data_IF_952441195115
#
_entry.id   IF_952441195115
#
_cell.length_a   1.000
_cell.length_b   1.000
_cell.length_c   1.000
_cell.angle_alpha   90.00
_cell.angle_beta   90.00
_cell.angle_gamma   90.00
#
_symmetry.space_group_name_H-M   'P 1'
#
loop_
_entity.id
_entity.type
_entity.pdbx_description
1 polymer ?
#
# COMPACT_ATOMS: atom_id res chain seq x y z
N UNK A 1 -7.94 2.03 -3.00
CA UNK A 1 -7.73 3.41 -3.22
C UNK A 1 -6.73 3.29 -2.12
N UNK A 2 -5.48 3.05 -1.67
CA UNK A 2 -4.16 2.90 -2.31
C UNK A 2 -4.44 2.11 -3.61
N UNK A 3 -2.98 2.30 -4.05
CA UNK A 3 -3.11 2.04 -5.59
C UNK A 3 -4.00 1.02 -6.45
N UNK A 4 -5.07 1.87 -7.43
CA UNK A 4 -5.87 1.23 -8.71
C UNK A 4 -4.37 1.56 -9.40
N UNK A 5 -3.53 0.55 -9.91
CA UNK A 5 -2.84 0.22 -11.10
C UNK A 5 -3.51 0.10 -12.05
N UNK A 6 -3.18 1.15 -13.04
CA UNK A 6 -3.41 1.00 -14.64
C UNK A 6 -2.41 1.14 -15.31
N UNK A 7 -1.84 -0.21 -15.76
CA UNK A 7 -0.98 -0.65 -16.79
C UNK A 7 -0.75 -0.17 -17.95
N UNK A 8 -0.39 0.97 -17.90
CA UNK A 8 0.88 0.93 -19.74
C UNK A 8 1.23 0.43 -20.03
N UNK A 9 1.12 -0.38 -21.38
CA UNK A 9 2.48 -1.33 -21.64
C UNK A 9 3.64 -0.50 -21.43
N UNK A 10 5.12 -1.00 -20.86
CA UNK A 10 6.15 -0.54 -21.22
C UNK A 10 6.76 0.03 -22.99
N UNK A 11 7.23 0.63 -23.16
CA UNK A 11 7.79 0.65 -24.27
C UNK A 11 9.45 0.39 -24.06
N UNK A 12 9.96 -0.73 -24.60
CA UNK A 12 11.03 -0.88 -24.63
C UNK A 12 12.57 -0.45 -24.38
N UNK A 13 12.69 -0.05 -23.08
CA UNK A 13 13.62 1.16 -22.78
C UNK A 13 15.26 0.16 -22.37
N UNK A 14 16.58 0.91 -22.68
CA UNK A 14 17.45 0.42 -22.56
C UNK A 14 17.81 0.67 -21.19
N UNK A 15 18.59 -0.27 -20.84
CA UNK A 15 19.51 -0.16 -19.14
C UNK A 15 19.68 1.00 -18.79
N UNK A 16 19.48 1.19 -17.60
CA UNK A 16 19.66 2.43 -16.65
C UNK A 16 21.02 2.90 -16.86
N UNK A 17 21.67 4.08 -16.60
CA UNK A 17 22.92 4.57 -16.27
C UNK A 17 23.70 3.79 -14.81
N UNK A 18 24.54 3.50 -14.94
CA UNK A 18 24.72 3.66 -13.75
C UNK A 18 25.49 4.83 -12.93
N UNK A 19 24.95 5.09 -11.53
CA UNK A 19 26.19 5.99 -10.85
C UNK A 19 27.06 6.19 -11.18
N UNK A 20 27.85 7.32 -11.24
CA UNK A 20 29.34 7.68 -11.58
C UNK A 20 30.46 6.70 -10.33
N UNK A 21 29.69 6.16 -9.64
CA UNK A 21 30.42 5.41 -8.47
C UNK A 21 30.07 3.84 -7.98
N UNK A 22 29.08 3.40 -8.95
CA UNK A 22 29.48 1.80 -9.36
C UNK A 22 27.63 1.44 -8.28
N UNK A 23 27.15 2.82 -7.80
CA UNK A 23 26.12 2.37 -7.32
C UNK A 23 24.85 1.99 -8.29
N UNK A 24 23.87 1.58 -7.90
CA UNK A 24 22.75 1.15 -8.82
C UNK A 24 21.98 2.11 -8.61
N UNK A 25 21.24 2.51 -10.01
CA UNK A 25 20.56 4.36 -9.80
C UNK A 25 18.80 3.61 -9.40
N UNK A 26 17.84 5.15 -8.33
CA UNK A 26 16.81 5.03 -8.19
C UNK A 26 15.91 4.53 -9.31
N UNK A 27 15.09 4.09 -9.59
CA UNK A 27 14.35 3.99 -10.85
C UNK A 27 13.43 5.33 -10.84
N UNK A 28 13.31 5.93 -12.01
CA UNK A 28 12.89 7.27 -12.31
C UNK A 28 11.05 7.53 -11.88
N UNK A 29 11.57 8.85 -11.16
CA UNK A 29 10.51 9.00 -10.46
C UNK A 29 9.33 9.91 -11.56
N UNK A 30 8.41 8.48 -11.67
CA UNK A 30 7.37 9.00 -12.73
C UNK A 30 5.81 10.31 -12.06
N UNK A 31 5.33 11.00 -12.49
CA UNK A 31 4.24 11.64 -12.20
C UNK A 31 2.86 11.40 -13.07
N UNK A 32 2.75 10.10 -12.10
CA UNK A 32 1.03 9.13 -12.60
C UNK A 32 -0.23 9.80 -11.96
N UNK A 33 -0.52 9.76 -12.85
CA UNK A 33 -2.49 10.91 -12.67
C UNK A 33 -3.00 10.21 -12.38
N UNK A 34 -2.60 9.62 -10.59
CA UNK A 34 -3.67 8.52 -9.78
C UNK A 34 -4.86 9.50 -9.10
N UNK A 35 -5.96 8.50 -8.39
CA UNK A 35 -6.64 9.10 -7.58
C UNK A 35 -6.64 10.10 -6.52
N UNK A 36 -5.51 9.18 -5.86
CA UNK A 36 -4.94 9.65 -4.73
C UNK A 36 -4.31 11.90 -4.28
N UNK A 37 -3.67 11.95 -5.31
CA UNK A 37 -3.61 13.69 -5.91
C UNK A 37 -5.43 14.22 -6.40
N UNK A 38 -6.23 13.69 -6.39
CA UNK A 38 -7.32 14.27 -6.76
C UNK A 38 -8.14 14.60 -5.30
N UNK A 39 -8.29 13.58 -4.49
CA UNK A 39 -9.02 13.56 -3.04
C UNK A 39 -8.07 14.57 -2.41
N UNK A 40 -7.11 14.58 -2.04
CA UNK A 40 -6.02 15.86 -1.67
C UNK A 40 -6.24 17.11 -1.66
N UNK A 41 -7.06 17.46 -3.06
CA UNK A 41 -7.18 18.92 -3.86
C UNK A 41 -7.90 19.69 -2.50
N UNK A 42 -8.63 18.92 -1.76
CA UNK A 42 -9.93 19.62 -0.90
C UNK A 42 -9.14 19.83 0.43
N UNK A 43 -7.54 19.61 0.92
CA UNK A 43 -6.72 19.66 1.87
C UNK A 43 -5.88 21.41 1.61
N UNK A 44 -5.43 21.77 2.58
CA UNK A 44 -5.07 22.98 3.14
C UNK A 44 -3.48 21.93 2.30
N UNK A 45 -2.91 23.17 1.88
CA UNK A 45 -1.73 23.31 1.17
C UNK A 45 -0.50 22.28 2.07
N UNK A 46 -0.53 22.67 2.94
CA UNK A 46 0.81 22.24 4.19
C UNK A 46 0.37 20.29 4.50
N UNK A 47 -1.08 20.16 4.48
CA UNK A 47 -1.08 18.54 4.36
C UNK A 47 -1.17 18.00 3.34
N UNK A 48 -1.30 18.56 2.35
CA UNK A 48 -1.54 18.06 1.04
C UNK A 48 0.26 17.83 0.58
N UNK A 49 1.11 18.88 0.90
CA UNK A 49 2.78 18.27 0.39
C UNK A 49 3.44 17.37 1.67
N UNK A 50 2.33 17.59 2.62
CA UNK A 50 2.74 16.43 3.72
C UNK A 50 2.64 15.25 3.56
N UNK A 51 1.11 14.79 3.21
CA UNK A 51 0.85 13.61 2.81
C UNK A 51 1.25 13.19 0.95
N UNK A 52 1.35 13.69 0.11
CA UNK A 52 2.13 14.04 -1.29
C UNK A 52 3.85 13.25 -0.83
N UNK A 53 4.62 14.18 0.01
CA UNK A 53 5.62 13.14 0.26
C UNK A 53 5.47 12.00 1.05
N UNK A 54 4.55 11.48 1.70
CA UNK A 54 3.97 10.24 2.24
C UNK A 54 4.23 9.39 0.95
N UNK A 55 3.26 9.62 0.24
CA UNK A 55 2.78 9.38 -0.99
C UNK A 55 4.19 8.95 -1.78
N UNK A 56 4.76 9.79 -2.44
CA UNK A 56 5.67 9.71 -2.76
C UNK A 56 6.88 8.72 -2.53
N UNK A 57 7.00 8.82 -1.29
CA UNK A 57 8.14 7.38 -0.32
C UNK A 57 7.63 6.42 -0.31
N UNK A 58 6.14 5.97 0.12
CA UNK A 58 5.74 4.87 -0.53
C UNK A 58 6.07 4.14 -1.95
N UNK A 59 5.84 5.03 -2.95
CA UNK A 59 5.93 4.38 -4.24
C UNK A 59 7.17 4.48 -4.54
N UNK A 60 8.30 5.01 -4.37
CA UNK A 60 9.66 4.87 -4.08
C UNK A 60 9.57 3.71 -3.81
N UNK A 61 9.68 2.86 -2.72
CA UNK A 61 10.10 1.59 -2.44
C UNK A 61 9.15 0.74 -3.27
N UNK A 62 7.70 0.95 -3.52
CA UNK A 62 7.31 0.02 -4.32
C UNK A 62 7.61 0.23 -6.04
N UNK A 63 8.47 1.12 -6.41
CA UNK A 63 9.12 1.21 -7.48
C UNK A 63 10.82 0.31 -7.92
N UNK A 64 10.94 0.35 -6.89
CA UNK A 64 12.37 -0.52 -6.43
C UNK A 64 11.87 -1.81 -6.45
N UNK A 65 10.83 -2.53 -5.90
CA UNK A 65 10.25 -3.66 -6.25
C UNK A 65 9.76 -4.22 -7.22
N UNK A 66 9.35 -3.35 -8.41
CA UNK A 66 8.54 -3.58 -9.46
C UNK A 66 9.83 -3.58 -10.37
N UNK A 67 10.15 -2.25 -10.84
CA UNK A 67 10.58 -1.61 -11.90
C UNK A 67 12.19 -2.13 -11.47
N UNK A 68 12.98 -2.11 -11.00
CA UNK A 68 14.16 -2.10 -10.30
C UNK A 68 14.82 -3.62 -10.54
N UNK A 69 15.95 -4.19 -11.56
CA UNK A 69 16.48 -5.51 -12.02
C UNK A 69 16.46 -5.82 -10.34
N UNK A 70 16.14 -7.35 -10.52
CA UNK A 70 15.78 -8.13 -9.63
C UNK A 70 17.26 -8.38 -8.49
N UNK A 71 18.36 -8.57 -8.97
CA UNK A 71 19.65 -7.91 -8.80
C UNK A 71 20.16 -6.77 -8.06
N UNK A 72 19.16 -5.93 -8.09
CA UNK A 72 19.57 -4.45 -7.37
C UNK A 72 18.69 -4.29 -6.62
N UNK A 73 17.57 -4.60 -6.00
CA UNK A 73 16.53 -4.22 -5.51
C UNK A 73 17.14 -4.35 -3.69
N UNK A 74 17.51 -5.66 -3.34
CA UNK A 74 18.02 -5.51 -2.12
C UNK A 74 18.74 -4.47 -1.89
N UNK A 75 20.17 -4.25 -2.58
CA UNK A 75 20.93 -3.21 -2.42
C UNK A 75 20.34 -1.73 -2.30
N UNK A 76 19.18 -1.39 -3.22
CA UNK A 76 18.38 0.02 -3.28
C UNK A 76 17.70 0.29 -2.21
N UNK A 77 17.00 -0.92 -1.06
CA UNK A 77 16.32 -0.94 -0.58
C UNK A 77 17.21 -0.89 0.62
N UNK A 78 18.56 -1.37 1.06
CA UNK A 78 19.55 -1.24 2.03
C UNK A 78 19.97 0.44 1.78
N UNK A 79 20.43 1.09 0.55
CA UNK A 79 20.07 2.67 0.91
C UNK A 79 19.14 3.46 0.97
N UNK A 80 17.69 3.26 1.36
CA UNK A 80 16.30 3.85 1.83
C UNK A 80 16.44 3.78 3.42
N UNK A 81 16.77 2.62 4.00
CA UNK A 81 17.13 2.30 5.02
C UNK A 81 18.28 2.80 5.84
N UNK A 82 19.69 3.36 5.28
CA UNK A 82 20.65 3.99 5.38
C UNK A 82 20.31 5.69 5.52
N UNK A 83 19.60 6.05 4.56
CA UNK A 83 18.95 7.04 4.74
C UNK A 83 17.85 7.57 5.31
N UNK A 84 17.21 6.63 5.80
CA UNK A 84 16.49 6.41 7.37
C UNK A 84 17.28 6.82 8.42
N UNK A 85 18.54 6.30 8.44
CA UNK A 85 19.09 6.42 9.91
C UNK A 85 19.71 7.40 9.70
N UNK A 86 20.33 8.35 8.83
CA UNK A 86 20.50 9.56 8.78
C UNK A 86 19.58 10.68 9.18
N UNK A 87 18.42 10.32 8.34
CA UNK A 87 16.94 11.20 9.11
C UNK A 87 16.91 10.91 10.37
N UNK A 88 16.95 9.94 11.14
CA UNK A 88 16.89 9.70 12.55
C UNK A 88 17.73 10.29 13.46
N UNK A 89 19.01 10.21 12.71
CA UNK A 89 20.12 10.67 13.62
C UNK A 89 20.45 12.36 13.32
N UNK A 90 19.49 12.76 12.82
CA UNK A 90 19.47 14.48 12.93
C UNK A 90 20.04 14.88 11.43
N UNK A 91 20.42 13.76 10.45
CA UNK A 91 21.87 14.33 9.36
C UNK A 91 20.75 14.45 7.70
N UNK A 92 21.40 14.72 7.41
CA UNK A 92 20.17 14.96 5.92
C UNK A 92 20.54 14.17 4.87
N UNK A 93 19.55 13.66 4.46
CA UNK A 93 19.41 12.24 3.79
C UNK A 93 20.42 12.36 2.05
N UNK A 94 21.12 11.61 1.95
CA UNK A 94 21.23 11.44 0.50
C UNK A 94 20.91 11.49 -0.87
N UNK A 95 19.99 10.41 -0.69
CA UNK A 95 18.47 10.19 -1.70
C UNK A 95 17.99 11.37 -1.52
N UNK A 96 18.28 12.34 -2.85
CA UNK A 96 17.34 13.32 -2.86
C UNK A 96 15.58 13.39 -2.80
N UNK A 97 15.34 11.84 -3.49
CA UNK A 97 13.93 11.48 -2.90
C UNK A 97 13.48 11.20 -1.43
N UNK A 98 14.31 11.09 -0.52
CA UNK A 98 14.31 11.02 0.79
C UNK A 98 14.00 12.49 1.83
N UNK A 99 14.26 13.75 1.05
CA UNK A 99 14.50 14.80 1.50
C UNK A 99 13.21 15.21 2.02
N UNK A 100 11.85 15.00 1.16
CA UNK A 100 10.87 15.49 1.68
C UNK A 100 10.25 14.64 2.60
N UNK A 101 10.39 13.16 2.51
CA UNK A 101 9.52 12.45 3.94
C UNK A 101 10.99 12.94 5.18
N UNK A 102 12.19 13.05 4.61
CA UNK A 102 12.51 13.17 6.01
C UNK A 102 12.50 15.04 6.59
N UNK A 103 11.81 15.62 6.31
CA UNK A 103 11.25 17.00 6.41
C UNK A 103 10.05 16.96 6.87
N UNK A 104 8.82 15.77 6.37
CA UNK A 104 7.65 15.27 6.90
C UNK A 104 8.19 14.46 8.30
N UNK A 105 9.32 13.60 8.64
CA UNK A 105 8.77 13.55 10.03
C UNK A 105 9.81 13.81 10.77
N UNK A 106 10.43 15.14 10.68
CA UNK A 106 11.22 15.59 11.54
C UNK A 106 10.18 16.80 12.24
N UNK A 107 9.47 17.39 11.38
CA UNK A 107 8.12 18.33 11.60
C UNK A 107 6.90 17.32 11.91
N UNK A 108 6.41 16.67 12.00
CA UNK A 108 5.61 15.92 12.52
C UNK A 108 5.82 14.49 13.65
N UNK A 109 7.26 14.59 14.25
CA UNK A 109 7.32 13.50 15.14
C UNK A 109 7.20 11.96 14.77
N UNK A 110 7.12 11.92 13.51
CA UNK A 110 6.93 10.54 13.07
C UNK A 110 7.87 9.71 13.39
N UNK A 111 7.90 8.09 14.02
CA UNK A 111 8.99 7.30 14.39
C UNK A 111 9.29 6.75 12.58
N UNK A 112 10.74 5.96 12.93
CA UNK A 112 11.32 5.11 12.04
C UNK A 112 9.98 4.20 11.47
N UNK A 113 9.75 3.75 12.56
CA UNK A 113 8.73 2.25 12.37
C UNK A 113 8.04 2.07 11.45
N UNK A 114 7.21 3.24 10.84
CA UNK A 114 6.14 3.18 10.25
C UNK A 114 6.89 3.37 8.58
N UNK A 115 8.19 3.90 8.29
CA UNK A 115 8.99 4.01 6.84
C UNK A 115 9.82 2.84 6.95
N UNK A 116 9.98 1.74 7.85
CA UNK A 116 10.95 0.67 7.59
C UNK A 116 9.89 0.08 7.33
N UNK A 117 8.46 -0.53 7.97
CA UNK A 117 7.90 -1.09 7.47
C UNK A 117 7.68 -1.37 6.27
N UNK A 118 7.24 -0.36 5.64
CA UNK A 118 7.11 -0.26 3.91
C UNK A 118 8.42 -0.76 3.33
N UNK A 119 9.19 -0.45 3.73
CA UNK A 119 10.75 -1.00 3.08
C UNK A 119 10.40 -2.99 3.27
N UNK A 120 10.20 -2.91 4.85
CA UNK A 120 10.09 -4.42 4.86
C UNK A 120 9.03 -4.89 4.46
N UNK A 121 7.91 -4.61 4.03
CA UNK A 121 6.66 -5.21 2.84
C UNK A 121 7.19 -5.41 1.46
N UNK A 122 8.28 -4.46 0.56
CA UNK A 122 8.88 -4.41 -0.45
C UNK A 122 9.67 -5.74 -0.21
N UNK A 123 10.79 -5.75 0.61
CA UNK A 123 11.16 -7.14 0.98
C UNK A 123 10.57 -8.56 1.09
N UNK A 124 9.61 -7.94 1.89
CA UNK A 124 8.72 -9.73 1.99
C UNK A 124 8.35 -10.07 0.62
N UNK A 125 7.62 -9.02 -0.15
CA UNK A 125 7.36 -9.56 -1.91
C UNK A 125 8.43 -9.41 -2.68
N UNK A 126 9.54 -9.86 -2.12
CA UNK A 126 10.44 -10.28 -3.74
C UNK A 126 10.17 -11.71 -3.15
N UNK A 127 10.37 -12.50 -1.57
CA UNK A 127 10.01 -13.75 -1.28
C UNK A 127 9.30 -14.86 -1.49
N UNK A 128 7.86 -13.60 -0.71
CA UNK A 128 6.41 -14.33 -0.61
C UNK A 128 5.57 -14.58 -1.77
N UNK A 129 5.57 -15.60 -2.48
CA UNK A 129 4.24 -15.35 -3.26
C UNK A 129 2.93 -15.96 -2.96
N UNK A 130 2.41 -16.08 -2.13
CA UNK A 130 1.35 -17.28 -1.77
C UNK A 130 1.26 -17.17 -0.04
N UNK A 131 -0.19 -16.39 0.58
CA UNK A 131 -0.42 -16.88 2.02
C UNK A 131 -1.21 -18.17 2.15
N UNK A 132 -0.58 -18.66 3.35
CA UNK A 132 -1.51 -19.90 3.51
C UNK A 132 -3.49 -19.73 4.53
N UNK A 133 -2.86 -18.48 5.15
CA UNK A 133 -4.05 -18.19 6.24
C UNK A 133 -4.66 -16.78 6.47
N UNK A 134 -5.44 -16.57 6.68
CA UNK A 134 -6.32 -15.43 6.79
C UNK A 134 -5.28 -14.08 7.81
N UNK A 135 -4.46 -14.84 8.73
CA UNK A 135 -3.41 -14.35 9.53
C UNK A 135 -2.39 -13.89 9.00
N UNK A 136 -1.55 -14.64 7.84
CA UNK A 136 -0.42 -14.40 7.11
C UNK A 136 -0.80 -13.08 6.54
N UNK A 137 -1.60 -13.11 5.74
CA UNK A 137 -2.34 -11.62 4.73
C UNK A 137 -2.45 -10.63 5.51
N UNK A 138 -3.22 -10.99 6.81
CA UNK A 138 -3.06 -9.86 7.56
C UNK A 138 -2.14 -9.01 8.55
N UNK A 139 -0.95 -10.22 8.96
CA UNK A 139 0.47 -9.94 9.03
C UNK A 139 1.02 -9.01 8.20
N UNK A 140 0.99 -9.58 7.04
CA UNK A 140 2.00 -8.70 5.48
C UNK A 140 1.17 -7.28 5.62
N UNK A 141 -0.26 -6.89 6.05
CA UNK A 141 -0.86 -5.72 6.20
C UNK A 141 -0.34 -4.77 6.98
N UNK A 142 0.01 -5.56 7.99
CA UNK A 142 0.84 -4.87 9.19
C UNK A 142 2.04 -4.06 8.80
N UNK A 143 2.61 -4.90 7.54
CA UNK A 143 3.86 -4.27 7.15
C UNK A 143 3.85 -2.79 5.74
N UNK A 144 2.74 -3.41 4.86
CA UNK A 144 2.09 -2.99 3.29
C UNK A 144 1.36 -1.82 3.74
N UNK A 145 0.55 -1.91 4.71
CA UNK A 145 -0.87 -0.89 4.46
C UNK A 145 -0.90 0.04 6.00
N UNK A 146 -0.43 -0.73 6.97
CA UNK A 146 -1.37 -0.25 8.43
C UNK A 146 0.26 1.00 8.84
N UNK A 147 1.49 1.08 8.47
CA UNK A 147 2.30 2.24 8.50
C UNK A 147 1.59 3.25 8.01
N UNK A 148 1.24 3.32 6.68
CA UNK A 148 0.65 4.63 5.64
C UNK A 148 -0.65 5.22 6.79
N UNK A 149 -1.26 4.48 6.99
CA UNK A 149 -2.58 5.34 8.38
C UNK A 149 -1.67 5.79 9.73
N UNK A 150 -0.90 5.07 10.18
CA UNK A 150 -0.25 5.44 11.16
C UNK A 150 0.73 7.14 10.78
N UNK A 151 1.59 7.34 9.65
CA UNK A 151 2.03 8.21 9.05
C UNK A 151 1.10 9.46 8.60
N UNK A 152 -0.26 9.14 8.28
CA UNK A 152 -1.51 10.06 8.29
C UNK A 152 -2.09 10.62 9.41
N UNK A 153 -1.93 10.15 10.07
CA UNK A 153 -2.27 10.41 12.16
C UNK A 153 -1.26 11.02 12.48
N UNK A 154 0.07 10.98 11.92
CA UNK A 154 1.11 12.08 12.04
C UNK A 154 1.34 13.33 11.85
N UNK A 155 0.97 12.97 10.30
CA UNK A 155 1.12 14.37 10.06
C UNK A 155 -0.34 15.04 10.36
N UNK A 156 -1.70 14.93 10.88
CA UNK A 156 -2.55 15.53 11.82
C UNK A 156 -2.50 16.06 13.14
N UNK A 157 -1.41 15.40 13.72
CA UNK A 157 -1.00 15.51 15.28
C UNK A 157 -1.90 14.83 15.85
N UNK A 158 -2.62 13.29 15.53
CA UNK A 158 -3.50 12.44 15.85
C UNK A 158 -3.23 10.78 16.42
N UNK A 159 -1.89 10.64 16.07
CA UNK A 159 -1.20 9.25 16.49
C UNK A 159 -1.40 9.51 17.86
N UNK A 160 -2.15 8.55 18.48
CA UNK A 160 -2.44 8.15 19.74
C UNK A 160 -2.20 6.62 19.26
N UNK A 161 -2.15 5.50 20.68
CA UNK A 161 -2.01 4.10 20.66
C UNK A 161 -4.26 3.62 20.33
N UNK A 162 -4.67 4.43 20.63
CA UNK A 162 -5.83 3.71 20.58
C UNK A 162 -6.02 4.00 18.83
N UNK A 163 -6.40 5.39 18.69
CA UNK A 163 -6.49 5.71 17.05
C UNK A 163 -5.59 5.27 16.12
N UNK A 164 -4.38 4.71 16.43
CA UNK A 164 -3.48 3.66 15.58
C UNK A 164 -4.24 2.52 15.46
N UNK A 165 -4.56 1.59 16.49
CA UNK A 165 -5.17 0.53 16.86
C UNK A 165 -6.57 0.34 15.30
N UNK A 166 -7.31 1.71 16.14
CA UNK A 166 -8.51 1.91 14.83
C UNK A 166 -8.05 2.07 13.30
N UNK A 167 -7.20 2.85 13.55
CA UNK A 167 -6.21 3.17 11.32
C UNK A 167 -5.87 1.85 11.01
N UNK A 168 -5.16 1.07 11.85
CA UNK A 168 -4.52 0.13 11.37
C UNK A 168 -5.84 -0.77 10.76
N UNK A 169 -7.23 -1.20 11.73
CA UNK A 169 -7.85 -1.89 11.39
C UNK A 169 -8.41 -0.95 9.88
N UNK A 170 -8.73 -0.03 9.19
CA UNK A 170 -9.28 0.76 8.77
C UNK A 170 -8.14 -0.05 7.58
N UNK A 171 -6.91 0.32 7.34
CA UNK A 171 -5.72 0.10 6.13
C UNK A 171 -6.05 -1.35 6.02
N UNK A 172 -5.29 -2.28 6.75
CA UNK A 172 -5.56 -3.76 6.90
C UNK A 172 -7.12 -4.15 5.73
N UNK A 173 -7.87 -3.30 5.77
CA UNK A 173 -9.39 -3.84 5.15
C UNK A 173 -9.17 -3.04 4.06
N UNK A 174 -8.34 -1.72 3.43
CA UNK A 174 -8.49 -0.97 2.67
C UNK A 174 -7.79 -1.85 1.52
N UNK A 175 -6.50 -2.59 2.04
CA UNK A 175 -5.30 -3.27 1.15
C UNK A 175 -6.19 -4.41 1.17
N UNK A 176 -6.87 -5.36 2.06
CA UNK A 176 -7.47 -6.43 1.88
C UNK A 176 -8.57 -6.32 0.64
N UNK A 177 -9.07 -5.37 0.46
CA UNK A 177 -9.95 -4.95 -0.55
C UNK A 177 -9.53 -5.07 -2.13
N UNK A 178 -8.47 -4.51 -1.86
CA UNK A 178 -7.58 -4.03 -3.14
C UNK A 178 -6.84 -5.26 -3.67
N UNK A 179 -6.64 -6.11 -3.31
CA UNK A 179 -5.86 -7.98 -3.23
C UNK A 179 -7.22 -8.51 -4.09
N UNK A 180 -8.18 -8.12 -3.58
CA UNK A 180 -9.53 -8.60 -4.13
C UNK A 180 -10.22 -7.83 -5.33
N UNK A 181 -10.01 -6.99 -5.01
CA UNK A 181 -10.13 -6.06 -6.67
C UNK A 181 -9.14 -6.79 -8.05
N UNK A 182 -7.39 -6.80 -7.43
CA UNK A 182 -6.59 -6.86 -8.51
C UNK A 182 -6.18 -8.44 -8.58
N UNK A 183 -7.13 -9.35 -8.37
CA UNK A 183 -6.50 -10.61 -7.89
C UNK A 183 -5.93 -11.45 -9.37
N UNK A 184 -6.56 -10.88 -10.42
CA UNK A 184 -5.93 -11.56 -11.82
C UNK A 184 -4.67 -10.81 -11.90
N UNK A 185 -4.35 -9.32 -12.23
CA UNK A 185 -3.31 -8.65 -12.18
C UNK A 185 -1.64 -9.27 -10.98
N UNK A 186 -2.17 -9.43 -9.66
CA UNK A 186 -1.35 -9.85 -8.58
C UNK A 186 -1.08 -11.17 -9.46
N UNK A 187 -1.76 -11.91 -9.84
CA UNK A 187 -1.34 -13.51 -10.24
C UNK A 187 -0.71 -13.64 -11.45
N UNK A 188 -1.25 -12.43 -12.68
CA UNK A 188 0.02 -12.18 -13.40
C UNK A 188 1.25 -11.76 -13.92
N UNK A 189 1.67 -11.12 -12.13
CA UNK A 189 2.46 -10.73 -11.77
C UNK A 189 3.51 -12.11 -10.83
N UNK A 190 2.88 -13.20 -10.50
CA UNK A 190 3.19 -14.56 -10.13
C UNK A 190 2.81 -13.81 -8.08
N UNK A 191 2.23 -13.48 -7.81
CA UNK A 191 1.49 -13.51 -6.71
C UNK A 191 0.18 -13.42 -6.33
N UNK A 192 -0.20 -14.21 -5.31
CA UNK A 192 -1.89 -14.51 -4.79
C UNK A 192 -1.49 -14.37 -3.58
N UNK A 193 -2.73 -13.16 -3.35
CA UNK A 193 -2.50 -12.81 -1.94
C UNK A 193 -4.16 -13.06 -1.36
N UNK A 194 -4.83 -13.71 -1.74
CA UNK A 194 -6.01 -14.55 -1.84
C UNK A 194 -5.73 -15.89 -0.53
N UNK A 195 -6.02 -15.87 0.67
CA UNK A 195 -5.36 -16.90 1.53
C UNK A 195 -5.38 -18.03 0.47
N UNK A 196 -4.92 -19.24 0.68
CA UNK A 196 -5.01 -20.58 0.45
C UNK A 196 -6.03 -21.06 1.01
N UNK A 197 -6.11 -21.02 2.13
CA UNK A 197 -7.54 -21.93 2.75
C UNK A 197 -9.07 -21.22 2.16
N UNK A 198 -9.11 -20.34 2.16
CA UNK A 198 -10.41 -19.72 1.53
C UNK A 198 -10.49 -20.10 0.29
N UNK A 199 -9.39 -20.22 -1.01
CA UNK A 199 -9.14 -20.60 -2.11
C UNK A 199 -9.76 -22.44 -1.79
N UNK A 200 -8.85 -22.72 -1.05
CA UNK A 200 -8.93 -24.51 -1.06
C UNK A 200 -10.83 -25.01 -0.47
N UNK A 201 -11.61 -23.60 0.66
CA UNK A 201 -12.52 -24.04 0.86
C UNK A 201 -13.55 -24.27 -0.55
N UNK A 202 -13.67 -23.22 -1.36
CA UNK A 202 -14.32 -23.24 -2.64
C UNK A 202 -13.68 -24.15 -3.59
N UNK A 203 -13.01 -24.56 -3.61
CA UNK A 203 -11.88 -25.64 -4.61
C UNK A 203 -11.65 -25.06 -6.10
N UNK A 204 -11.04 -23.89 -5.09
CA UNK A 204 -10.29 -22.92 -6.49
C UNK A 204 -9.05 -23.69 -6.64
N UNK A 205 -8.31 -23.66 -7.76
CA UNK A 205 -6.86 -23.83 -8.41
C UNK A 205 -6.48 -22.52 -9.21
N UNK A 206 -5.26 -23.02 -9.43
CA UNK A 206 -4.07 -21.24 -10.09
C UNK A 206 -5.11 -21.03 -11.68
N UNK A 207 -5.35 -21.88 -12.03
CA UNK A 207 -6.70 -21.56 -13.58
C UNK A 207 -7.70 -21.13 -13.62
N UNK A 208 -8.12 -20.75 -12.28
CA UNK A 208 -9.11 -20.06 -11.95
C UNK A 208 -8.57 -17.95 -11.94
N UNK A 209 -7.38 -18.37 -10.96
CA UNK A 209 -7.14 -16.86 -10.91
C UNK A 209 -6.86 -15.96 -12.48
N UNK A 210 -6.19 -16.71 -12.54
CA UNK A 210 -5.81 -16.38 -14.33
C UNK A 210 -7.06 -16.81 -15.80
N UNK A 211 -8.58 -17.29 -15.52
CA UNK A 211 -9.37 -17.12 -16.01
C UNK A 211 -9.71 -16.04 -16.51
N UNK A 212 -10.59 -16.16 -18.06
CA UNK A 212 -10.80 -14.90 -18.40
C UNK A 212 -12.29 -14.40 -18.27
N UNK A 213 -13.10 -14.92 -17.48
CA UNK A 213 -13.70 -14.80 -16.31
C UNK A 213 -14.13 -14.93 -15.08
N UNK A 214 -14.62 -14.36 -14.02
CA UNK A 214 -14.36 -14.82 -12.57
C UNK A 214 -15.03 -16.03 -12.40
N UNK A 215 -15.01 -17.46 -12.42
CA UNK A 215 -15.56 -18.58 -12.32
C UNK A 215 -16.45 -18.18 -10.52
N UNK A 216 -17.88 -19.05 -10.40
CA UNK A 216 -18.58 -19.06 -9.23
C UNK A 216 -18.03 -19.32 -7.82
N UNK A 217 -17.05 -20.62 -7.97
CA UNK A 217 -15.95 -20.42 -6.95
C UNK A 217 -15.15 -19.67 -6.60
N UNK A 218 -14.42 -18.66 -7.63
CA UNK A 218 -13.30 -18.26 -6.96
C UNK A 218 -14.38 -16.54 -6.54
N UNK A 219 -15.38 -16.24 -7.12
CA UNK A 219 -16.24 -15.16 -6.73
C UNK A 219 -16.62 -15.86 -5.40
N UNK A 220 -17.00 -16.52 -4.84
CA UNK A 220 -17.40 -17.17 -3.47
C UNK A 220 -16.09 -17.16 -2.70
N UNK A 221 -14.89 -17.53 -2.60
CA UNK A 221 -13.77 -17.35 -2.17
C UNK A 221 -13.30 -15.98 -1.32
N UNK A 222 -13.55 -14.98 -3.31
CA UNK A 222 -13.77 -13.58 -3.21
C UNK A 222 -14.43 -12.91 -1.92
N UNK A 223 -15.71 -12.98 -2.13
CA UNK A 223 -17.06 -12.56 -1.08
C UNK A 223 -16.79 -12.71 0.33
N UNK A 224 -16.17 -14.11 0.26
CA UNK A 224 -15.51 -14.39 1.88
C UNK A 224 -14.55 -13.64 2.56
N UNK A 225 -13.23 -13.42 1.88
CA UNK A 225 -12.50 -12.36 2.09
C UNK A 225 -13.09 -10.90 2.09
N UNK A 226 -13.27 -10.86 1.64
CA UNK A 226 -14.16 -9.48 0.92
C UNK A 226 -14.97 -8.87 2.40
N UNK A 227 -15.53 -10.26 3.22
CA UNK A 227 -16.37 -9.64 4.25
C UNK A 227 -15.90 -9.80 5.20
N UNK A 228 -14.76 -10.12 5.50
CA UNK A 228 -13.66 -10.15 6.95
C UNK A 228 -13.13 -8.77 6.77
N UNK A 229 -12.73 -8.39 5.60
CA UNK A 229 -12.72 -6.76 5.43
C UNK A 229 -13.01 -6.21 5.64
N UNK A 230 -14.64 -6.30 5.54
CA UNK A 230 -15.87 -5.72 5.50
C UNK A 230 -15.87 -5.23 7.62
N UNK A 231 -15.44 -6.42 8.03
CA UNK A 231 -16.15 -6.42 9.55
C UNK A 231 -14.55 -5.62 10.15
N UNK A 232 -13.71 -5.55 9.10
CA UNK A 232 -12.35 -4.49 9.72
C UNK A 232 -12.52 -2.95 9.68
N UNK A 233 -13.22 -2.45 8.44
CA UNK A 233 -13.94 -1.17 8.24
C UNK A 233 -14.94 -1.15 9.06
N UNK A 234 -15.73 -1.69 9.54
CA UNK A 234 -16.68 -1.61 10.34
C UNK A 234 -16.29 -1.35 11.92
N UNK A 235 -15.29 -2.46 12.07
CA UNK A 235 -14.13 -1.86 13.71
C UNK A 235 -13.40 -0.99 13.67
N UNK A 236 -13.20 -0.55 12.51
CA UNK A 236 -12.09 0.48 12.85
C UNK A 236 -12.31 2.10 12.77
N UNK A 237 -13.75 2.04 12.20
CA UNK A 237 -15.30 3.21 11.50
C UNK A 237 -15.00 4.34 13.19
N UNK A 238 -15.01 3.44 14.46
CA UNK A 238 -15.23 4.60 15.92
C UNK A 238 -14.08 5.85 14.99
N UNK A 239 -13.29 5.29 14.56
CA UNK A 239 -11.93 6.56 14.50
C UNK A 239 -12.47 8.02 13.66
N UNK A 240 -13.17 7.52 12.93
CA UNK A 240 -13.98 8.96 12.56
C UNK A 240 -14.25 10.00 13.34
N UNK A 241 -14.82 9.22 14.65
CA UNK A 241 -15.59 10.30 15.54
C UNK A 241 -15.00 10.74 16.87
N UNK A 242 -13.51 10.24 16.34
CA UNK A 242 -12.26 10.27 17.39
C UNK A 242 -11.34 11.21 17.01
N UNK A 243 -11.51 11.69 15.47
CA UNK A 243 -10.48 12.69 14.94
C UNK A 243 -11.56 14.36 14.77
N UNK A 244 -10.70 15.40 14.25
CA UNK A 244 -11.25 16.54 14.30
C UNK A 244 -10.62 17.17 13.00
N UNK A 245 -11.53 18.24 12.85
CA UNK A 245 -11.24 18.65 11.60
C UNK A 245 -10.48 18.21 10.50
N UNK A 246 -9.65 18.39 9.59
CA UNK A 246 -9.05 17.88 8.54
C UNK A 246 -8.78 16.61 8.86
N UNK A 247 -8.00 16.49 9.69
CA UNK A 247 -8.26 14.42 10.22
C UNK A 247 -9.39 13.56 9.88
N UNK A 248 -10.54 14.12 10.44
CA UNK A 248 -11.98 13.55 10.63
C UNK A 248 -12.09 13.87 8.89
N UNK A 249 -12.13 14.38 8.05
CA UNK A 249 -12.25 14.56 6.44
C UNK A 249 -11.54 13.79 6.09
N UNK A 250 -10.30 13.77 5.66
CA UNK A 250 -9.76 12.60 5.37
C UNK A 250 -9.72 11.43 5.41
N UNK A 251 -9.39 10.91 7.39
CA UNK A 251 -9.93 9.94 7.48
C UNK A 251 -11.26 9.03 7.07
N UNK A 252 -12.48 10.06 7.08
CA UNK A 252 -13.65 9.65 6.54
C UNK A 252 -14.39 9.46 5.09
N UNK A 253 -12.87 10.31 4.21
CA UNK A 253 -12.64 10.06 2.97
C UNK A 253 -11.96 8.32 2.55
N UNK A 254 -11.27 8.18 3.29
CA UNK A 254 -10.75 6.93 3.10
C UNK A 254 -11.83 5.69 3.32
N UNK A 255 -12.45 5.84 4.69
CA UNK A 255 -13.55 4.97 5.43
C UNK A 255 -14.35 4.75 4.01
N UNK A 256 -14.98 5.95 3.82
CA UNK A 256 -15.98 6.07 2.57
C UNK A 256 -15.48 5.55 1.27
N UNK A 257 -13.97 5.71 0.91
CA UNK A 257 -13.29 5.07 -0.56
C UNK A 257 -13.46 3.03 -0.52
N UNK A 258 -13.31 2.77 1.05
CA UNK A 258 -13.52 1.37 1.26
C UNK A 258 -14.74 0.73 1.20
N UNK A 259 -16.02 1.70 1.63
CA UNK A 259 -16.79 0.87 1.88
C UNK A 259 -17.55 1.55 0.23
N UNK A 260 -16.97 2.29 -0.85
CA UNK A 260 -17.44 1.98 -2.01
C UNK A 260 -16.61 1.09 -3.32
N UNK A 261 -15.28 1.05 -2.33
CA UNK A 261 -15.02 -0.68 -3.25
C UNK A 261 -15.70 -1.97 -2.77
N UNK A 262 -16.07 -2.21 -1.30
CA UNK A 262 -16.92 -3.44 -1.09
C UNK A 262 -18.37 -3.40 -1.87
N UNK A 263 -18.90 -2.06 -1.71
CA UNK A 263 -19.97 -1.72 -2.68
C UNK A 263 -20.10 -2.32 -3.97
N UNK A 264 -18.87 -2.22 -4.63
CA UNK A 264 -18.77 -2.71 -5.97
C UNK A 264 -18.28 -3.59 -6.10
N UNK A 265 -17.89 -4.56 -5.52
CA UNK A 265 -17.15 -5.96 -5.69
C UNK A 265 -19.21 -6.64 -5.30
N UNK A 266 -19.69 -6.28 -4.29
CA UNK A 266 -20.73 -6.83 -4.10
C UNK A 266 -21.90 -6.64 -5.09
N UNK A 267 -21.76 -5.33 -6.24
CA UNK A 267 -22.69 -4.91 -7.04
C UNK A 267 -21.87 -5.79 -8.27
N UNK A 268 -20.73 -6.14 -8.93
CA UNK A 268 -20.40 -6.98 -9.56
C UNK A 268 -20.48 -8.41 -8.98
N UNK A 269 -21.03 -8.84 -8.12
CA UNK A 269 -21.49 -9.98 -7.56
C UNK A 269 -20.09 -11.13 -7.60
N UNK A 270 -19.03 -10.18 -7.40
CA UNK A 270 -17.56 -10.29 -6.73
C UNK A 270 -16.75 -10.45 -8.37
N UNK A 271 -16.99 -10.13 -9.41
CA UNK A 271 -16.54 -10.68 -10.55
C UNK A 271 -15.15 -9.46 -10.10
N UNK A 272 -14.08 -10.17 -10.91
CA UNK A 272 -12.76 -9.16 -10.50
C UNK A 272 -12.17 -9.04 -12.16
N UNK A 273 -13.06 -9.76 -13.43
CA UNK A 273 -13.11 -9.28 -14.25
C UNK A 273 -13.51 -7.97 -15.07
N UNK A 274 -14.55 -7.51 -14.19
CA UNK A 274 -15.83 -7.05 -14.67
C UNK A 274 -14.99 -5.46 -14.84
#
# INVERSE_FOLDING_TARGET
MLMARRSETPAEGAPGPLTDAGEPSLPPERVVRENFPVALRILPARHRAALGAIYRYARLVDDIGDEAPPADRPRLLDLVDRDLDRIYAGRAPRLPALRAIGAVATRHGVPAEPLRKLVQANRQDQEVQRYQTWEQLVEYCTLSADPVGRLVLHVFDAATPERIALSDRICTALQVLEHCQDVAEDFAAGRVYLPAEDLRVFGCTDADLGAASTPTRLRGAVARVADRAATLLDSGSPLVGRLDGWARISVAGYLAGGRATLAALRAGAYDVHA
#
